data_IF_647904889324
#
_entry.id   IF_647904889324
#
_cell.length_a   1.000
_cell.length_b   1.000
_cell.length_c   1.000
_cell.angle_alpha   90.00
_cell.angle_beta   90.00
_cell.angle_gamma   90.00
#
_symmetry.space_group_name_H-M   'P 1'
#
loop_
_entity.id
_entity.type
_entity.pdbx_description
1 polymer ?
#
# COMPACT_ATOMS: atom_id res chain seq x y z
N UNK A 1 40.15 -43.08 -2.24
CA UNK A 1 39.33 -41.65 -2.77
C UNK A 1 37.85 -42.64 -2.64
N UNK A 2 37.86 -43.75 -3.10
CA UNK A 2 36.74 -44.18 -3.44
C UNK A 2 35.53 -44.26 -2.13
N UNK A 3 36.28 -45.08 -1.46
CA UNK A 3 35.91 -45.21 0.26
C UNK A 3 35.29 -43.89 0.67
N UNK A 4 36.13 -42.50 0.76
CA UNK A 4 35.94 -41.58 1.22
C UNK A 4 34.77 -40.94 0.72
N UNK A 5 33.95 -41.08 -0.55
CA UNK A 5 33.16 -40.94 -1.50
C UNK A 5 31.70 -41.25 -0.88
N UNK A 6 31.67 -42.75 -0.64
CA UNK A 6 30.60 -43.51 -0.03
C UNK A 6 30.50 -43.35 0.99
N UNK A 7 31.60 -43.12 2.09
CA UNK A 7 31.17 -42.42 3.20
C UNK A 7 30.43 -41.03 3.15
N UNK A 8 30.87 -40.20 2.46
CA UNK A 8 30.29 -38.88 2.11
C UNK A 8 29.05 -39.05 1.78
N UNK A 9 28.51 -39.61 0.97
CA UNK A 9 27.47 -40.21 0.30
C UNK A 9 26.33 -40.59 1.74
N UNK A 10 26.90 -41.83 1.98
CA UNK A 10 25.98 -41.79 3.32
C UNK A 10 25.61 -41.32 4.13
N UNK A 11 26.62 -40.30 4.88
CA UNK A 11 26.62 -39.16 5.58
C UNK A 11 25.04 -38.18 5.08
N UNK A 12 25.78 -37.70 3.52
CA UNK A 12 24.43 -37.00 3.11
C UNK A 12 23.07 -37.43 2.95
N UNK A 13 22.97 -38.70 2.53
CA UNK A 13 21.77 -39.43 2.84
C UNK A 13 20.88 -39.54 3.99
N UNK A 14 21.69 -39.88 5.05
CA UNK A 14 21.16 -39.61 6.56
C UNK A 14 20.83 -38.39 7.19
N UNK A 15 22.03 -37.37 6.59
CA UNK A 15 21.13 -35.82 6.66
C UNK A 15 19.69 -35.59 6.41
N UNK A 16 19.57 -36.06 4.89
CA UNK A 16 18.29 -35.78 4.28
C UNK A 16 17.52 -36.28 4.83
N UNK A 17 17.53 -37.89 5.44
CA UNK A 17 16.51 -39.08 6.12
C UNK A 17 16.11 -38.17 7.34
N UNK A 18 17.39 -37.82 8.26
CA UNK A 18 17.05 -36.91 9.29
C UNK A 18 16.18 -35.81 9.25
N UNK A 19 16.32 -34.72 8.02
CA UNK A 19 15.66 -33.79 7.68
C UNK A 19 14.36 -33.64 7.25
N UNK A 20 13.60 -34.95 6.75
CA UNK A 20 12.56 -34.99 6.35
C UNK A 20 11.50 -35.88 7.61
N UNK A 21 12.63 -36.73 8.55
CA UNK A 21 12.08 -36.84 9.92
C UNK A 21 11.75 -36.09 10.64
N UNK A 22 12.48 -34.57 10.94
CA UNK A 22 12.37 -33.58 11.59
C UNK A 22 11.53 -32.40 11.08
N UNK A 23 11.13 -32.48 10.08
CA UNK A 23 10.25 -32.12 9.17
C UNK A 23 8.64 -32.54 9.61
N UNK A 24 8.91 -33.66 9.46
CA UNK A 24 7.40 -34.37 9.53
C UNK A 24 6.88 -34.63 10.74
N UNK A 25 7.98 -34.17 12.01
CA UNK A 25 7.36 -34.35 13.14
C UNK A 25 6.82 -33.07 13.10
N UNK A 26 7.60 -31.72 12.79
CA UNK A 26 7.46 -30.55 13.11
C UNK A 26 6.44 -30.11 12.51
N UNK A 27 5.90 -30.60 11.16
CA UNK A 27 4.90 -30.09 10.48
C UNK A 27 3.60 -30.97 11.06
N UNK A 28 3.61 -32.67 11.58
CA UNK A 28 2.38 -33.20 12.07
C UNK A 28 2.31 -32.61 13.35
N UNK A 29 3.00 -31.85 14.22
CA UNK A 29 2.65 -31.47 15.08
C UNK A 29 1.82 -29.97 15.17
N UNK A 30 2.69 -29.33 13.94
CA UNK A 30 1.93 -28.19 14.10
C UNK A 30 0.40 -27.51 14.04
N UNK A 31 -0.22 -27.22 14.32
CA UNK A 31 -1.41 -26.59 14.58
C UNK A 31 -1.74 -25.65 13.57
N UNK A 32 -0.89 -24.40 13.23
CA UNK A 32 -1.28 -23.81 12.17
C UNK A 32 -0.23 -23.28 11.33
N UNK A 33 -0.03 -23.65 10.22
CA UNK A 33 0.99 -23.73 8.89
C UNK A 33 0.58 -22.04 8.05
N UNK A 34 1.78 -21.15 8.36
CA UNK A 34 1.90 -19.69 7.33
C UNK A 34 2.47 -19.77 6.61
N UNK A 35 2.44 -19.64 5.11
CA UNK A 35 3.11 -19.57 3.74
C UNK A 35 2.63 -18.47 2.95
N UNK A 36 3.69 -18.32 1.78
CA UNK A 36 2.98 -17.94 0.43
C UNK A 36 1.34 -18.88 -0.06
N UNK A 37 0.81 -18.37 -1.15
CA UNK A 37 -0.02 -18.77 -1.89
C UNK A 37 0.99 -20.72 -2.84
N UNK A 38 1.88 -20.08 -3.22
CA UNK A 38 2.86 -20.87 -3.91
C UNK A 38 3.80 -22.21 -3.31
N UNK A 39 3.98 -21.50 -2.13
CA UNK A 39 4.85 -22.77 -1.04
C UNK A 39 3.95 -23.43 -0.13
N UNK A 40 2.33 -23.30 -0.54
CA UNK A 40 1.15 -24.51 -0.54
C UNK A 40 1.56 -25.39 -1.46
N UNK A 41 2.15 -25.62 -2.71
CA UNK A 41 2.45 -26.29 -3.52
C UNK A 41 3.66 -27.13 -3.07
N UNK A 42 4.52 -26.88 -2.07
CA UNK A 42 5.52 -27.35 -1.42
C UNK A 42 5.31 -29.19 -1.03
N UNK A 43 6.13 -29.88 -1.43
CA UNK A 43 6.21 -31.38 -1.49
C UNK A 43 6.06 -31.86 0.04
N UNK A 44 6.25 -30.89 1.30
CA UNK A 44 6.00 -31.14 2.30
C UNK A 44 4.62 -31.08 2.89
N UNK A 45 3.97 -30.05 2.02
CA UNK A 45 2.25 -30.42 2.38
C UNK A 45 1.52 -31.36 1.46
N UNK A 46 2.16 -32.43 0.72
CA UNK A 46 1.56 -33.08 -0.24
C UNK A 46 0.96 -34.25 0.39
N UNK A 47 -0.68 -34.27 0.14
CA UNK A 47 -1.48 -35.45 0.89
C UNK A 47 -2.16 -34.34 2.45
N UNK A 48 -1.73 -33.47 2.97
CA UNK A 48 -2.43 -32.80 3.97
C UNK A 48 -3.40 -31.92 3.24
N UNK A 49 -4.81 -32.20 4.65
CA UNK A 49 -5.73 -31.67 4.72
C UNK A 49 -5.65 -30.70 6.03
N UNK A 50 -6.48 -29.32 5.49
CA UNK A 50 -6.56 -28.83 6.78
C UNK A 50 -8.11 -28.52 7.05
N UNK A 51 -8.57 -28.43 8.21
CA UNK A 51 -10.04 -27.68 7.93
C UNK A 51 -10.34 -26.40 7.59
N UNK A 52 -9.71 -25.64 7.74
CA UNK A 52 -9.75 -24.17 7.55
C UNK A 52 -8.25 -23.43 6.97
N UNK A 53 -8.60 -23.23 5.88
CA UNK A 53 -7.64 -22.31 5.01
C UNK A 53 -8.11 -20.48 5.23
N UNK A 54 -6.93 -19.72 5.59
CA UNK A 54 -7.35 -18.03 5.53
C UNK A 54 -6.07 -17.76 4.43
N UNK A 55 -7.16 -16.75 3.09
CA UNK A 55 -5.92 -16.33 2.73
C UNK A 55 -6.12 -14.75 2.56
N UNK A 56 -5.07 -14.06 3.37
CA UNK A 56 -4.91 -12.45 3.16
C UNK A 56 -4.14 -11.93 2.54
N UNK A 57 -4.46 -10.60 1.90
CA UNK A 57 -4.48 -9.88 1.08
C UNK A 57 -5.38 -10.60 -0.23
N UNK A 58 -6.61 -10.99 -0.17
CA UNK A 58 -7.03 -11.89 -1.19
C UNK A 58 -7.52 -11.13 -2.57
N UNK A 59 -7.53 -10.04 -1.95
CA UNK A 59 -7.50 -9.07 -3.14
C UNK A 59 -6.71 -8.67 -4.31
N UNK A 60 -5.40 -8.94 -3.73
CA UNK A 60 -4.28 -9.02 -4.02
C UNK A 60 -3.74 -10.28 -4.90
N UNK A 61 -4.37 -11.57 -5.15
CA UNK A 61 -3.88 -12.75 -5.25
C UNK A 61 -4.66 -12.84 -6.43
N UNK A 62 -3.90 -13.67 -7.11
CA UNK A 62 -4.08 -14.21 -8.49
C UNK A 62 -5.60 -15.27 -8.38
N UNK A 63 -6.54 -15.15 -8.94
CA UNK A 63 -7.49 -16.68 -8.99
C UNK A 63 -6.63 -18.21 -9.11
N UNK A 64 -5.58 -18.40 -10.21
CA UNK A 64 -5.20 -19.50 -9.86
C UNK A 64 -4.11 -19.98 -8.89
N UNK A 65 -3.68 -19.16 -8.50
CA UNK A 65 -2.62 -19.34 -6.89
C UNK A 65 -3.51 -19.08 -5.68
N UNK A 66 -4.47 -18.81 -5.66
CA UNK A 66 -5.65 -19.49 -4.19
C UNK A 66 -6.13 -20.61 -4.79
N UNK A 67 -6.33 -21.14 -5.99
CA UNK A 67 -7.03 -22.68 -6.18
C UNK A 67 -5.75 -23.60 -5.47
N UNK A 68 -4.16 -23.08 -5.65
CA UNK A 68 -3.43 -23.98 -5.32
C UNK A 68 -3.12 -24.74 -3.44
N UNK A 69 -3.60 -23.36 -2.68
CA UNK A 69 -4.00 -23.76 -1.42
C UNK A 69 -5.80 -24.39 -0.93
N UNK A 70 -6.03 -23.69 -1.68
CA UNK A 70 -7.92 -24.07 -1.40
C UNK A 70 -8.54 -25.69 -1.44
N UNK A 71 -7.62 -26.24 -2.54
CA UNK A 71 -7.81 -27.61 -2.46
C UNK A 71 -7.25 -28.43 -1.46
N UNK A 72 -6.77 -27.79 -0.71
CA UNK A 72 -5.66 -28.44 0.43
C UNK A 72 -6.66 -28.09 1.93
N UNK A 73 -7.64 -27.36 2.09
CA UNK A 73 -8.65 -27.19 3.16
C UNK A 73 -10.54 -27.37 2.71
N UNK A 74 -11.03 -27.78 3.77
CA UNK A 74 -12.74 -27.81 3.82
C UNK A 74 -13.23 -26.58 3.66
N UNK A 75 -12.55 -25.70 4.73
CA UNK A 75 -13.39 -24.35 4.76
C UNK A 75 -12.48 -23.38 4.23
N UNK A 76 -12.83 -22.27 3.46
CA UNK A 76 -11.92 -21.14 3.11
C UNK A 76 -12.35 -19.76 3.62
N UNK A 77 -12.23 -19.22 4.56
CA UNK A 77 -11.67 -17.49 4.80
C UNK A 77 -10.94 -16.37 3.55
N UNK A 78 -11.58 -15.75 3.15
CA UNK A 78 -10.65 -14.43 2.60
C UNK A 78 -10.64 -13.28 3.49
N UNK A 79 -9.46 -12.83 3.44
CA UNK A 79 -9.40 -11.52 3.86
C UNK A 79 -8.63 -10.65 2.78
N UNK A 80 -8.74 -9.16 2.60
CA UNK A 80 -8.43 -8.23 1.69
C UNK A 80 -9.57 -7.27 1.58
N UNK A 81 -9.10 -6.24 0.79
CA UNK A 81 -10.18 -5.59 0.11
C UNK A 81 -9.96 -5.23 -1.22
N UNK A 82 -10.83 -5.06 -1.62
CA UNK A 82 -11.17 -5.05 -3.37
C UNK A 82 -11.04 -3.46 -3.61
N UNK A 83 -11.73 -2.73 -2.55
CA UNK A 83 -11.38 -1.52 -3.16
C UNK A 83 -10.04 -0.44 -3.01
N UNK A 84 -8.79 -1.51 -2.72
CA UNK A 84 -7.47 -1.24 -2.89
C UNK A 84 -6.90 -1.86 -4.06
N UNK A 85 -5.66 -1.95 -4.25
CA UNK A 85 -5.05 -2.39 -5.59
C UNK A 85 -5.11 -3.91 -5.71
N UNK A 86 -5.25 -4.06 -6.79
CA UNK A 86 -5.59 -5.72 -7.78
C UNK A 86 -4.29 -6.41 -7.77
N UNK A 87 -4.04 -7.24 -8.25
CA UNK A 87 -3.03 -8.00 -8.31
C UNK A 87 -2.70 -7.46 -9.79
N UNK A 88 -0.35 -7.39 -9.65
CA UNK A 88 0.00 -6.93 -10.77
C UNK A 88 0.03 -7.52 -11.84
N UNK A 89 -0.50 -7.74 -12.76
CA UNK A 89 -0.58 -8.28 -14.34
C UNK A 89 0.54 -7.37 -15.12
N UNK A 90 1.22 -8.43 -15.84
CA UNK A 90 2.36 -7.48 -16.86
C UNK A 90 1.66 -7.38 -18.23
N UNK A 91 1.04 -8.49 -18.29
CA UNK A 91 0.91 -9.28 -19.49
C UNK A 91 -0.86 -8.45 -19.96
N UNK A 92 -0.94 -7.35 -20.39
CA UNK A 92 -2.09 -6.93 -21.10
C UNK A 92 -3.32 -7.08 -21.88
N UNK A 93 -3.21 -8.55 -22.56
CA UNK A 93 -3.76 -9.78 -22.86
C UNK A 93 -4.70 -10.53 -21.86
N UNK A 94 -3.65 -10.60 -21.23
CA UNK A 94 -4.05 -11.64 -19.73
C UNK A 94 -5.01 -10.70 -19.10
N UNK A 95 -5.12 -9.76 -18.62
CA UNK A 95 -5.81 -8.83 -18.00
C UNK A 95 -7.06 -8.60 -18.37
N UNK A 96 -6.94 -8.91 -19.75
CA UNK A 96 -8.25 -8.00 -20.77
C UNK A 96 -9.11 -9.86 -21.04
N UNK A 97 -8.70 -10.46 -20.70
CA UNK A 97 -8.55 -12.18 -20.79
C UNK A 97 -9.50 -12.34 -18.96
N UNK A 98 -9.56 -11.55 -17.96
CA UNK A 98 -9.58 -11.69 -16.91
C UNK A 98 -8.83 -12.28 -15.45
N UNK A 99 -7.40 -12.25 -15.94
CA UNK A 99 -6.58 -12.45 -14.70
C UNK A 99 -6.57 -11.56 -13.78
N UNK A 100 -6.78 -10.20 -14.15
CA UNK A 100 -6.88 -9.13 -13.43
C UNK A 100 -8.49 -9.10 -12.25
N UNK A 101 -9.30 -10.09 -12.38
CA UNK A 101 -10.16 -10.42 -11.62
C UNK A 101 -9.87 -11.37 -10.89
N UNK A 102 -9.58 -10.99 -9.03
CA UNK A 102 -9.97 -11.54 -7.92
C UNK A 102 -10.72 -12.65 -7.58
N UNK A 103 -10.51 -13.84 -7.06
CA UNK A 103 -11.55 -14.74 -7.07
C UNK A 103 -11.88 -14.10 -5.72
N UNK A 104 -11.74 -13.25 -4.38
CA UNK A 104 -12.23 -12.81 -3.55
C UNK A 104 -13.89 -11.65 -4.54
N UNK A 105 -13.19 -10.68 -4.93
CA UNK A 105 -14.05 -9.74 -6.22
C UNK A 105 -15.25 -10.71 -7.30
N UNK A 106 -15.03 -11.97 -7.33
CA UNK A 106 -16.03 -13.00 -7.93
C UNK A 106 -17.06 -13.12 -6.46
N UNK A 107 -16.58 -13.56 -6.00
CA UNK A 107 -17.53 -14.00 -4.53
C UNK A 107 -18.20 -12.86 -4.18
N UNK A 108 -17.40 -11.88 -3.99
CA UNK A 108 -18.68 -10.30 -3.59
C UNK A 108 -19.37 -9.71 -4.90
N UNK A 109 -19.07 -9.97 -5.65
CA UNK A 109 -20.56 -9.77 -6.85
C UNK A 109 -21.25 -11.18 -6.52
N UNK A 110 -21.28 -11.96 -6.47
CA UNK A 110 -21.58 -13.34 -6.67
C UNK A 110 -22.34 -13.85 -5.61
N UNK A 111 -21.88 -13.51 -4.40
CA UNK A 111 -22.38 -14.02 -3.05
C UNK A 111 -22.17 -13.12 -2.01
N UNK A 112 -23.03 -11.98 -2.01
CA UNK A 112 -22.77 -10.87 -1.25
C UNK A 112 -22.90 -11.18 0.36
N UNK A 113 -23.91 -11.90 0.49
CA UNK A 113 -24.43 -12.28 2.01
C UNK A 113 -23.13 -13.37 2.56
N UNK A 114 -22.36 -13.95 2.16
CA UNK A 114 -21.04 -14.28 2.57
C UNK A 114 -19.68 -13.58 3.03
N UNK A 115 -19.85 -12.08 2.74
CA UNK A 115 -19.27 -10.91 2.25
C UNK A 115 -19.43 -9.90 4.17
N UNK A 116 -18.49 -10.15 4.71
CA UNK A 116 -18.63 -8.98 5.96
C UNK A 116 -17.35 -7.98 5.95
N UNK A 117 -18.57 -6.41 5.71
CA UNK A 117 -17.42 -5.42 5.85
C UNK A 117 -16.72 -5.48 7.51
N UNK A 118 -15.62 -5.01 7.96
CA UNK A 118 -15.06 -4.32 8.96
C UNK A 118 -14.89 -3.09 9.24
N UNK A 119 -15.96 -3.15 9.62
CA UNK A 119 -16.81 -1.31 10.11
C UNK A 119 -15.65 -0.58 10.62
N UNK A 120 -15.25 -0.47 11.82
CA UNK A 120 -13.96 -0.15 12.60
C UNK A 120 -12.86 -0.27 12.79
N UNK A 121 -12.38 0.77 12.00
CA UNK A 121 -10.89 1.01 11.75
C UNK A 121 -10.31 1.88 12.98
N UNK A 122 -8.87 1.58 12.96
CA UNK A 122 -8.03 1.79 14.52
C UNK A 122 -6.80 2.34 13.91
N UNK A 123 -6.60 2.97 12.60
CA UNK A 123 -5.51 3.64 12.16
C UNK A 123 -5.57 4.94 12.14
N UNK A 124 -6.53 5.66 11.35
CA UNK A 124 -6.69 7.04 10.76
C UNK A 124 -7.53 8.06 11.49
N UNK A 125 -6.97 8.76 11.79
CA UNK A 125 -8.14 10.50 12.28
C UNK A 125 -9.16 10.09 11.38
N UNK A 126 -9.84 10.87 11.94
CA UNK A 126 -11.55 10.37 11.66
C UNK A 126 -11.95 11.11 10.06
N UNK A 127 -11.20 12.57 9.77
CA UNK A 127 -11.13 13.26 8.70
C UNK A 127 -10.40 12.76 7.42
N UNK A 128 -9.44 11.92 7.80
CA UNK A 128 -9.00 11.63 7.27
C UNK A 128 -9.66 9.82 6.23
N UNK A 129 -9.94 9.41 7.08
CA UNK A 129 -10.81 8.33 6.85
C UNK A 129 -12.33 8.69 6.23
N UNK A 130 -13.19 9.40 6.42
CA UNK A 130 -14.21 10.08 5.98
C UNK A 130 -14.41 10.04 4.39
N UNK A 131 -13.33 10.77 4.04
CA UNK A 131 -13.57 10.79 2.26
C UNK A 131 -13.73 9.36 1.68
N UNK A 132 -12.72 8.65 2.41
CA UNK A 132 -12.49 7.08 1.81
C UNK A 132 -13.73 6.57 2.38
N UNK A 133 -14.54 6.62 3.16
CA UNK A 133 -15.12 6.15 4.05
C UNK A 133 -16.57 6.03 3.05
N UNK A 134 -16.75 7.25 2.35
CA UNK A 134 -17.76 7.89 1.82
C UNK A 134 -17.79 7.53 0.00
N UNK A 135 -16.67 7.70 -0.46
CA UNK A 135 -16.12 7.29 -1.71
C UNK A 135 -16.31 5.60 -1.88
N UNK A 136 -15.60 5.10 -1.43
CA UNK A 136 -15.70 3.59 -1.23
C UNK A 136 -16.28 2.72 -0.80
N UNK A 137 -16.72 2.71 0.18
CA UNK A 137 -17.30 2.17 1.82
C UNK A 137 -18.52 2.68 2.03
N UNK A 138 -19.53 3.19 1.54
CA UNK A 138 -20.50 3.39 1.28
C UNK A 138 -21.15 4.55 2.62
N UNK A 139 -19.90 5.19 2.84
CA UNK A 139 -20.18 6.05 4.71
C UNK A 139 -19.68 4.63 5.86
N UNK A 140 -20.09 3.09 5.54
CA UNK A 140 -20.25 2.59 6.57
C UNK A 140 -19.07 1.94 7.68
N UNK A 141 -17.40 3.11 7.25
CA UNK A 141 -16.51 2.91 7.91
C UNK A 141 -16.64 3.95 9.05
N UNK A 142 -16.17 3.54 10.30
CA UNK A 142 -16.00 4.56 11.38
C UNK A 142 -15.01 4.08 12.46
N UNK A 143 -14.23 5.28 12.81
CA UNK A 143 -12.78 5.04 13.43
C UNK A 143 -13.29 4.48 14.91
N UNK A 144 -12.46 4.15 15.32
CA UNK A 144 -12.33 3.54 17.21
C UNK A 144 -12.24 5.42 17.27
N UNK A 145 -12.67 5.10 18.85
CA UNK A 145 -12.49 6.09 19.82
C UNK A 145 -11.16 6.82 20.29
N UNK A 146 -10.20 5.50 20.29
CA UNK A 146 -8.83 6.19 20.43
C UNK A 146 -8.04 6.67 19.14
N UNK A 147 -8.09 6.59 17.99
CA UNK A 147 -7.91 6.69 17.11
C UNK A 147 -8.76 8.31 15.99
N UNK A 148 -10.06 8.68 16.64
CA UNK A 148 -10.91 9.32 15.80
C UNK A 148 -10.10 10.96 15.91
N UNK A 149 -9.86 11.41 16.99
CA UNK A 149 -8.84 12.56 17.00
C UNK A 149 -7.65 12.72 17.32
N UNK A 150 -6.76 11.30 16.81
CA UNK A 150 -5.26 11.42 16.71
C UNK A 150 -4.87 12.84 16.05
N UNK A 151 -3.96 13.57 16.40
CA UNK A 151 -3.02 14.56 15.68
C UNK A 151 -1.71 14.46 16.64
N UNK A 152 -0.73 15.10 15.75
CA UNK A 152 0.23 15.17 16.38
C UNK A 152 0.69 16.70 16.65
N UNK A 153 0.03 17.85 16.36
CA UNK A 153 0.13 18.79 16.69
C UNK A 153 -1.61 19.46 17.29
N UNK A 154 -2.20 19.97 18.45
CA UNK A 154 -3.01 20.92 18.18
C UNK A 154 -3.71 21.80 17.90
N UNK A 155 -4.67 21.34 17.26
CA UNK A 155 -5.65 22.36 16.16
C UNK A 155 -4.88 22.58 14.91
N UNK A 156 -4.21 21.24 14.45
CA UNK A 156 -3.49 21.26 13.33
C UNK A 156 -4.84 20.58 12.70
N UNK A 157 -4.78 20.54 11.16
CA UNK A 157 -5.72 20.17 10.16
C UNK A 157 -5.16 18.99 9.82
N UNK A 158 -5.80 17.94 10.03
CA UNK A 158 -5.54 16.48 9.71
C UNK A 158 -5.01 16.06 8.12
N UNK A 159 -6.17 16.81 7.00
CA UNK A 159 -5.87 16.68 5.85
C UNK A 159 -5.83 18.00 4.94
N UNK A 160 -4.74 17.91 4.28
CA UNK A 160 -4.26 19.15 3.29
C UNK A 160 -4.26 19.23 1.95
N UNK A 161 -4.75 20.05 1.14
CA UNK A 161 -4.26 20.59 -0.49
C UNK A 161 -3.72 21.47 -0.49
N UNK A 162 -2.89 21.24 -0.86
CA UNK A 162 -1.42 22.73 -1.52
C UNK A 162 -1.72 22.28 -2.55
N UNK A 163 -2.15 23.44 -3.25
CA UNK A 163 -2.78 23.43 -4.68
C UNK A 163 -1.29 24.29 -5.76
N UNK A 164 -1.19 23.39 -6.34
CA UNK A 164 -0.05 23.86 -7.79
C UNK A 164 -0.28 24.23 -8.74
N UNK A 165 -1.47 24.89 -9.03
CA UNK A 165 -1.84 25.58 -9.95
C UNK A 165 -1.39 26.88 -9.73
N UNK A 166 -1.10 27.83 -11.02
CA UNK A 166 -0.37 28.96 -11.03
C UNK A 166 0.98 28.85 -10.85
N UNK A 167 1.27 27.89 -9.74
CA UNK A 167 2.85 27.94 -9.37
C UNK A 167 3.96 27.43 -10.70
N UNK A 168 4.12 27.50 -11.79
CA UNK A 168 4.66 26.79 -12.91
C UNK A 168 5.34 25.63 -12.71
N UNK A 169 4.42 24.61 -11.83
CA UNK A 169 4.70 22.88 -11.29
C UNK A 169 4.40 22.34 -13.14
N UNK A 170 5.13 22.17 -13.97
CA UNK A 170 5.10 21.37 -14.91
C UNK A 170 5.50 20.17 -14.75
N UNK A 171 4.61 19.72 -15.40
CA UNK A 171 4.99 17.91 -15.61
C UNK A 171 5.75 17.71 -16.98
N UNK A 172 6.59 16.80 -16.70
CA UNK A 172 7.60 16.40 -17.61
C UNK A 172 7.79 15.11 -18.13
N UNK A 173 7.95 14.52 -19.25
CA UNK A 173 8.48 13.24 -19.65
C UNK A 173 10.06 12.71 -18.97
N UNK A 174 10.00 11.41 -18.52
CA UNK A 174 11.24 11.26 -18.00
C UNK A 174 11.83 9.56 -18.88
N UNK A 175 12.43 9.67 -19.78
CA UNK A 175 12.80 8.67 -20.31
C UNK A 175 11.71 7.75 -21.31
N UNK A 176 12.03 6.42 -21.89
CA UNK A 176 11.81 5.92 -22.85
C UNK A 176 10.26 5.13 -22.27
N UNK A 177 10.13 5.38 -20.64
CA UNK A 177 9.34 4.13 -20.12
C UNK A 177 7.79 4.78 -19.83
N UNK A 178 7.76 5.88 -20.22
CA UNK A 178 6.17 6.99 -19.93
C UNK A 178 6.39 7.49 -18.30
N UNK A 179 7.77 7.51 -17.88
CA UNK A 179 7.75 7.85 -16.76
C UNK A 179 7.54 9.87 -16.62
N UNK A 180 6.73 9.86 -15.40
CA UNK A 180 6.73 11.66 -15.32
C UNK A 180 7.31 11.83 -14.20
N UNK A 181 7.55 13.45 -14.24
CA UNK A 181 8.28 13.95 -13.21
C UNK A 181 7.15 15.12 -12.99
N UNK A 182 7.23 16.06 -12.05
CA UNK A 182 6.79 17.45 -11.55
C UNK A 182 8.23 17.83 -10.44
N UNK A 183 9.44 18.29 -11.20
CA UNK A 183 10.70 18.81 -10.44
C UNK A 183 10.18 19.92 -9.23
N UNK A 184 9.57 20.78 -9.90
CA UNK A 184 8.97 22.09 -8.79
C UNK A 184 8.15 21.66 -7.71
N UNK A 185 6.95 20.98 -7.59
CA UNK A 185 5.74 19.91 -6.91
C UNK A 185 7.01 18.87 -5.97
N UNK A 186 7.85 18.24 -6.30
CA UNK A 186 8.88 17.42 -5.59
C UNK A 186 9.52 18.40 -4.74
N UNK A 187 10.01 19.66 -4.91
CA UNK A 187 10.44 20.80 -4.70
C UNK A 187 10.02 21.42 -3.18
N UNK A 188 8.71 21.51 -3.36
CA UNK A 188 7.53 21.91 -2.83
C UNK A 188 7.09 20.97 -2.20
N UNK A 189 7.08 19.67 -1.95
CA UNK A 189 6.90 18.42 -1.19
C UNK A 189 7.92 18.55 -0.12
N UNK A 190 9.00 18.75 -0.61
CA UNK A 190 10.41 19.11 0.50
C UNK A 190 10.11 19.94 1.53
N UNK A 191 9.99 21.02 0.91
CA UNK A 191 9.75 22.35 1.78
C UNK A 191 8.70 22.36 2.78
N UNK A 192 7.35 21.64 2.02
CA UNK A 192 6.35 21.23 3.05
C UNK A 192 6.45 20.52 4.48
N UNK A 193 7.27 19.36 3.59
CA UNK A 193 7.78 18.27 4.65
C UNK A 193 9.13 18.92 6.00
N UNK A 194 9.79 19.98 5.24
CA UNK A 194 10.71 21.01 6.22
C UNK A 194 9.90 21.69 6.76
N UNK A 195 9.00 22.49 6.50
CA UNK A 195 8.15 23.10 7.71
C UNK A 195 7.41 22.98 8.35
N UNK A 196 7.14 21.00 7.90
CA UNK A 196 6.26 20.97 9.17
C UNK A 196 6.87 20.04 10.22
N UNK A 197 8.11 18.87 9.90
CA UNK A 197 9.37 18.86 11.09
C UNK A 197 9.64 20.12 11.65
N UNK A 198 9.90 21.55 11.26
CA UNK A 198 10.18 22.78 12.05
C UNK A 198 8.93 23.44 12.94
N UNK A 199 7.35 22.97 12.59
CA UNK A 199 6.56 23.16 13.02
C UNK A 199 6.18 21.86 14.36
N UNK A 200 6.45 20.97 14.39
CA UNK A 200 6.22 20.23 15.56
C UNK A 200 7.77 19.97 16.03
N UNK A 201 8.52 20.70 15.71
CA UNK A 201 10.16 20.74 16.61
C UNK A 201 10.89 19.58 16.43
N UNK A 202 12.33 20.13 16.28
CA UNK A 202 13.04 18.91 15.55
C UNK A 202 13.03 17.56 16.91
N UNK A 203 13.57 18.06 18.15
CA UNK A 203 13.20 17.12 19.06
C UNK A 203 12.43 16.67 19.40
N UNK A 204 11.32 16.88 19.43
CA UNK A 204 10.14 16.07 19.62
C UNK A 204 9.94 15.39 18.45
N UNK A 205 10.39 15.68 17.15
CA UNK A 205 10.10 14.83 15.94
C UNK A 205 11.20 13.58 15.84
N UNK A 206 12.07 13.51 16.29
CA UNK A 206 12.97 12.46 16.57
C UNK A 206 12.57 11.25 18.19
N UNK A 207 12.18 12.30 19.48
CA UNK A 207 11.95 11.66 20.56
C UNK A 207 10.69 10.56 19.96
N UNK A 208 9.55 11.30 19.63
CA UNK A 208 8.08 10.83 19.65
C UNK A 208 8.86 9.24 18.13
N UNK A 209 9.63 10.05 17.56
CA UNK A 209 9.84 8.96 16.33
C UNK A 209 8.72 9.05 15.36
N UNK A 210 8.47 10.44 14.86
CA UNK A 210 7.23 10.70 14.03
C UNK A 210 8.41 10.18 12.16
N UNK A 211 7.28 9.09 12.11
CA UNK A 211 7.83 8.68 10.99
C UNK A 211 6.92 8.78 9.65
N UNK A 212 7.10 9.26 8.81
CA UNK A 212 7.07 10.38 7.42
C UNK A 212 6.95 8.90 6.06
N UNK A 213 5.40 9.06 5.43
CA UNK A 213 5.81 8.50 3.41
C UNK A 213 5.61 9.60 2.78
N UNK A 214 6.24 9.56 1.80
CA UNK A 214 6.24 10.35 0.10
C UNK A 214 6.04 9.83 -0.54
N UNK A 215 4.74 9.13 -0.78
CA UNK A 215 4.14 9.03 -2.05
C UNK A 215 3.97 9.60 -3.47
N UNK A 216 4.33 8.78 -4.43
CA UNK A 216 3.64 9.77 -5.84
C UNK A 216 3.81 8.35 -6.73
N UNK A 217 2.38 8.38 -7.44
CA UNK A 217 2.34 7.36 -8.43
C UNK A 217 3.10 6.89 -9.60
N UNK A 218 4.34 7.79 -9.50
CA UNK A 218 5.17 8.11 -10.61
C UNK A 218 6.61 7.36 -10.00
N UNK A 219 7.28 6.74 -10.60
CA UNK A 219 8.88 5.74 -10.00
C UNK A 219 9.88 7.32 -10.58
N UNK A 220 9.72 7.84 -11.24
CA UNK A 220 10.49 9.32 -11.49
C UNK A 220 10.91 9.88 -10.40
N UNK A 221 9.40 10.51 -10.25
CA UNK A 221 9.42 11.31 -9.26
C UNK A 221 9.78 11.09 -7.94
N UNK A 222 9.37 9.56 -7.41
CA UNK A 222 10.07 9.09 -6.29
C UNK A 222 11.58 9.07 -6.07
N UNK A 223 11.91 8.85 -7.45
CA UNK A 223 13.86 8.20 -7.53
C UNK A 223 13.95 9.87 -7.29
N UNK A 224 13.56 10.99 -8.00
CA UNK A 224 13.61 12.66 -7.76
C UNK A 224 13.78 13.50 -6.03
N UNK A 225 12.63 12.52 -5.38
CA UNK A 225 12.19 13.08 -3.66
C UNK A 225 13.39 12.25 -3.69
N UNK A 226 13.65 11.53 -3.56
CA UNK A 226 14.83 10.32 -2.61
C UNK A 226 16.58 10.89 -2.96
N UNK A 227 16.35 11.78 -4.43
CA UNK A 227 17.91 12.27 -4.19
C UNK A 227 17.80 13.84 -3.42
N UNK A 228 16.56 14.69 -3.79
CA UNK A 228 16.17 15.62 -2.84
C UNK A 228 17.13 15.50 -1.29
N UNK A 229 16.33 14.87 -0.85
CA UNK A 229 16.36 14.17 0.63
C UNK A 229 17.66 13.60 0.55
N UNK A 230 18.18 13.05 -0.14
CA UNK A 230 19.56 12.50 -0.02
C UNK A 230 20.75 13.84 -0.25
N UNK A 231 20.39 14.59 -0.83
CA UNK A 231 21.22 16.29 -1.16
C UNK A 231 21.18 17.10 -0.04
N UNK A 232 20.09 17.32 1.06
CA UNK A 232 19.33 18.27 1.93
C UNK A 232 20.10 17.94 3.11
N UNK A 233 21.00 18.40 3.81
CA UNK A 233 21.54 18.23 4.97
C UNK A 233 20.46 18.17 6.23
N UNK A 234 19.58 19.16 5.80
CA UNK A 234 18.44 19.46 6.67
C UNK A 234 17.98 17.99 7.80
N UNK A 235 17.73 16.84 6.48
CA UNK A 235 16.93 15.85 6.32
C UNK A 235 18.10 14.48 7.13
N UNK A 236 19.63 15.12 6.93
CA UNK A 236 20.65 13.63 7.49
C UNK A 236 20.01 13.30 8.67
N UNK A 237 19.82 13.66 10.02
CA UNK A 237 19.19 13.01 11.48
C UNK A 237 17.53 12.40 11.13
N UNK A 238 16.90 12.63 10.33
CA UNK A 238 15.53 12.21 10.00
C UNK A 238 15.32 11.14 9.08
N UNK A 239 16.41 10.76 7.94
CA UNK A 239 16.18 9.69 6.72
C UNK A 239 15.87 8.69 7.60
N UNK A 240 16.12 8.11 8.51
CA UNK A 240 15.82 6.67 8.71
C UNK A 240 14.28 6.76 9.19
N UNK A 241 13.47 7.98 9.30
CA UNK A 241 12.28 8.10 9.40
C UNK A 241 11.60 8.31 8.48
N UNK A 242 11.90 8.96 7.09
CA UNK A 242 11.71 9.47 5.76
C UNK A 242 11.32 8.00 5.08
N UNK A 243 10.54 7.23 4.66
CA UNK A 243 10.23 6.51 3.31
C UNK A 243 9.27 7.20 2.13
N UNK A 244 9.81 7.22 1.24
CA UNK A 244 9.70 7.54 -0.27
C UNK A 244 9.60 6.63 -1.26
N UNK A 245 8.18 6.43 -1.50
CA UNK A 245 7.80 4.88 -2.70
C UNK A 245 6.64 5.55 -3.30
N UNK A 246 6.66 4.44 -4.34
CA UNK A 246 5.56 4.23 -5.31
C UNK A 246 3.87 3.80 -4.33
N UNK A 247 2.90 4.33 -4.80
CA UNK A 247 1.68 3.87 -4.11
C UNK A 247 1.61 2.36 -3.82
N UNK A 248 2.09 1.76 -4.91
CA UNK A 248 2.32 0.00 -4.69
C UNK A 248 3.29 -0.33 -3.65
N UNK A 249 4.36 0.42 -3.32
CA UNK A 249 5.33 0.13 -2.79
C UNK A 249 5.21 0.91 -1.30
N UNK A 250 3.75 1.08 -0.89
CA UNK A 250 3.64 1.23 0.72
C UNK A 250 2.42 0.66 1.08
N UNK A 251 1.46 -0.71 0.12
CA UNK A 251 0.84 -1.42 0.36
C UNK A 251 1.42 -2.30 1.89
N UNK A 252 0.19 -1.93 2.79
CA UNK A 252 0.61 -3.11 3.72
C UNK A 252 1.47 -1.92 4.81
N UNK A 253 2.18 -0.97 4.55
CA UNK A 253 2.40 0.00 5.59
C UNK A 253 1.37 1.19 5.50
N UNK A 254 2.14 2.19 7.16
CA UNK A 254 1.39 3.12 7.30
C UNK A 254 2.24 3.93 8.21
N UNK A 255 2.29 5.45 7.88
CA UNK A 255 2.96 6.55 8.80
C UNK A 255 2.08 7.21 9.18
N UNK A 256 2.89 7.88 9.95
CA UNK A 256 2.42 9.32 11.41
C UNK A 256 1.67 10.18 10.62
N UNK A 257 3.05 10.34 9.31
CA UNK A 257 2.71 12.48 8.09
C UNK A 257 2.70 11.23 6.88
N UNK A 258 2.05 11.36 5.95
CA UNK A 258 1.63 10.95 4.31
C UNK A 258 1.94 12.66 3.70
N UNK A 259 3.08 11.95 2.86
CA UNK A 259 3.01 13.49 1.97
C UNK A 259 2.52 12.87 0.11
N UNK A 260 1.25 13.00 -0.60
CA UNK A 260 1.38 12.54 -1.55
C UNK A 260 1.61 13.57 -2.92
N UNK A 261 2.87 13.30 -3.71
CA UNK A 261 2.81 14.13 -4.64
C UNK A 261 2.24 13.52 -6.39
N UNK A 262 1.52 13.82 -6.81
CA UNK A 262 0.43 13.69 -7.78
C UNK A 262 0.69 14.16 -8.96
N UNK A 263 1.46 14.82 -9.29
CA UNK A 263 2.70 15.16 -10.58
C UNK A 263 1.73 15.68 -11.77
N UNK A 264 0.61 15.40 -11.83
CA UNK A 264 -0.11 15.65 -13.10
C UNK A 264 -0.23 17.11 -12.85
N UNK A 265 0.26 18.05 -14.54
CA UNK A 265 -0.38 19.38 -14.51
C UNK A 265 -0.48 19.74 -15.52
N UNK A 266 -1.39 19.24 -16.24
CA UNK A 266 -2.07 19.89 -17.74
C UNK A 266 -2.91 20.07 -18.25
N UNK A 267 -3.24 21.14 -19.04
CA UNK A 267 -4.56 21.26 -19.76
C UNK A 267 -5.34 20.72 -20.37
N UNK A 268 -5.15 19.52 -20.54
CA UNK A 268 -6.11 18.59 -20.88
C UNK A 268 -6.97 17.93 -19.86
N UNK A 269 -6.78 18.26 -18.54
CA UNK A 269 -7.18 17.32 -17.79
C UNK A 269 -6.64 15.74 -17.55
N UNK A 270 -5.70 15.52 -17.88
CA UNK A 270 -5.36 13.71 -18.14
C UNK A 270 -4.79 13.48 -17.27
N UNK A 271 -4.91 12.35 -16.37
CA UNK A 271 -4.76 11.92 -15.12
C UNK A 271 -4.06 11.03 -14.81
N UNK A 272 -3.92 10.00 -15.98
CA UNK A 272 -2.90 8.92 -16.34
C UNK A 272 -3.37 7.55 -15.39
N UNK A 273 -2.31 7.31 -14.53
CA UNK A 273 -2.10 6.56 -13.67
C UNK A 273 -2.93 6.67 -12.50
N UNK A 274 -3.41 8.13 -12.46
CA UNK A 274 -4.28 8.35 -11.44
C UNK A 274 -5.65 8.35 -11.57
N UNK A 275 -6.00 7.70 -12.70
CA UNK A 275 -7.08 7.00 -12.88
C UNK A 275 -7.90 5.71 -12.37
N UNK A 276 -6.89 4.98 -11.75
CA UNK A 276 -6.85 3.86 -11.08
C UNK A 276 -7.20 4.56 -9.47
N UNK A 277 -8.47 4.87 -9.33
CA UNK A 277 -8.89 5.19 -8.13
C UNK A 277 -8.43 4.42 -6.96
N UNK A 278 -8.19 2.97 -6.73
CA UNK A 278 -7.67 2.49 -5.95
C UNK A 278 -6.44 2.38 -5.58
N UNK A 279 -5.80 2.92 -6.34
CA UNK A 279 -4.25 3.93 -6.07
C UNK A 279 -4.43 4.83 -4.91
N UNK A 280 -5.58 6.03 -5.17
CA UNK A 280 -5.92 7.06 -4.01
C UNK A 280 -6.14 6.13 -2.99
N UNK A 281 -7.05 6.03 -3.10
CA UNK A 281 -7.75 5.10 -1.77
C UNK A 281 -6.77 4.28 -0.48
N UNK A 282 -5.55 3.53 -1.31
CA UNK A 282 -4.41 2.50 -1.06
C UNK A 282 -3.69 4.41 -0.21
N UNK A 283 -3.21 5.45 -0.94
CA UNK A 283 -2.69 6.33 -0.69
C UNK A 283 -2.78 6.85 0.55
N UNK A 284 -4.35 7.55 0.67
CA UNK A 284 -5.14 8.20 1.29
C UNK A 284 -4.73 7.34 2.63
N UNK A 285 -5.33 6.02 2.78
CA UNK A 285 -5.50 5.26 4.25
C UNK A 285 -3.92 4.89 4.82
N UNK A 286 -2.85 5.28 4.42
CA UNK A 286 -1.74 5.14 4.56
C UNK A 286 -1.55 6.20 5.64
N UNK A 287 -2.21 7.23 5.84
CA UNK A 287 -1.88 8.43 6.96
C UNK A 287 -2.87 7.96 8.29
N UNK A 288 -1.64 7.96 9.33
CA UNK A 288 -2.62 7.85 10.35
C UNK A 288 -2.97 9.15 11.10
N UNK A 289 -2.70 10.29 11.11
CA UNK A 289 -2.24 11.30 11.91
C UNK A 289 -2.66 12.65 10.83
N UNK A 290 -1.40 12.78 9.69
CA UNK A 290 -1.54 13.62 9.04
C UNK A 290 -1.47 13.14 7.44
N UNK A 291 -2.27 13.93 6.52
CA UNK A 291 -2.20 13.67 5.25
C UNK A 291 -2.25 15.08 4.33
N UNK A 292 -0.78 15.20 3.70
CA UNK A 292 -0.73 16.31 2.61
C UNK A 292 -0.50 15.97 1.38
N UNK A 293 -1.55 16.34 0.73
CA UNK A 293 -1.25 16.60 -0.63
C UNK A 293 -0.85 17.40 -1.86
N UNK A 294 -0.14 17.17 -2.63
CA UNK A 294 0.07 18.73 -3.69
C UNK A 294 -0.40 18.51 -5.01
N UNK A 295 -0.89 19.03 -5.72
CA UNK A 295 -1.74 18.99 -6.74
C UNK A 295 -1.83 19.84 -7.43
N UNK A 296 -2.11 19.71 -8.93
CA UNK A 296 -2.75 20.94 -9.83
C UNK A 296 -3.96 20.68 -9.87
N UNK A 297 -5.17 21.33 -8.93
CA UNK A 297 -6.18 21.37 -8.66
C UNK A 297 -7.09 21.24 -10.32
N UNK A 298 -6.57 22.61 -11.02
CA UNK A 298 -6.91 22.37 -12.57
C UNK A 298 -7.55 21.48 -13.25
N UNK A 299 -5.79 20.89 -13.06
CA UNK A 299 -6.04 19.58 -14.04
C UNK A 299 -7.14 18.30 -13.17
N UNK A 300 -6.64 18.30 -11.89
CA UNK A 300 -7.20 16.63 -11.17
C UNK A 300 -8.91 17.29 -10.73
N UNK A 301 -9.22 18.59 -10.67
CA UNK A 301 -10.95 18.72 -10.34
C UNK A 301 -11.79 18.38 -11.75
N UNK A 302 -11.04 18.15 -12.62
CA UNK A 302 -11.68 17.63 -13.92
C UNK A 302 -12.53 16.58 -13.56
N UNK A 303 -11.60 15.31 -13.20
CA UNK A 303 -11.82 14.14 -12.41
C UNK A 303 -12.90 14.63 -11.67
N UNK A 304 -14.43 13.35 -11.49
CA UNK A 304 -15.25 13.45 -10.39
C UNK A 304 -14.63 13.23 -8.80
N UNK A 305 -13.58 12.19 -8.90
CA UNK A 305 -12.80 11.67 -7.70
C UNK A 305 -12.18 13.22 -6.69
N UNK A 306 -11.27 13.60 -7.46
CA UNK A 306 -10.14 14.46 -7.07
C UNK A 306 -11.33 15.89 -7.15
N UNK A 307 -12.58 16.14 -7.67
CA UNK A 307 -12.90 17.53 -7.42
C UNK A 307 -13.20 17.69 -6.18
N UNK A 308 -14.53 16.12 -6.18
CA UNK A 308 -15.37 15.87 -4.41
C UNK A 308 -13.79 15.58 -3.18
N UNK A 309 -12.71 15.16 -3.75
CA UNK A 309 -11.82 15.08 -2.63
C UNK A 309 -10.96 16.64 -2.63
N UNK A 310 -10.83 17.64 -3.45
CA UNK A 310 -10.50 18.58 -2.94
C UNK A 310 -11.63 19.84 -2.20
N UNK A 311 -12.97 19.84 -2.40
CA UNK A 311 -14.13 20.19 -2.30
C UNK A 311 -14.15 20.00 -0.92
N UNK A 312 -14.24 18.26 -0.25
CA UNK A 312 -13.94 17.72 1.25
C UNK A 312 -13.08 18.67 1.82
N UNK A 313 -12.04 18.67 1.43
CA UNK A 313 -11.00 19.14 2.29
C UNK A 313 -10.69 20.83 2.36
N UNK A 314 -10.94 21.33 1.34
CA UNK A 314 -11.61 23.10 1.74
C UNK A 314 -12.41 23.05 2.50
N UNK A 315 -13.74 21.96 3.07
CA UNK A 315 -14.97 22.61 3.49
C UNK A 315 -14.23 21.73 5.36
N UNK A 316 -12.73 21.34 5.27
CA UNK A 316 -12.51 20.85 6.37
C UNK A 316 -11.52 22.33 7.11
N UNK A 317 -11.07 23.36 6.04
CA UNK A 317 -10.32 24.42 6.18
C UNK A 317 -11.17 25.61 6.51
N UNK A 318 -12.56 25.76 6.78
CA UNK A 318 -13.08 26.25 6.90
C UNK A 318 -14.01 26.90 8.41
#
# INVERSE_FOLDING_TARGET
RENIRQKINSLKDRATELEIRINEALFGEARVIACTLVSSANRILTGRKFSTLFIDEAAQALEPACWIAIRKADRVILAGDYCQLPPTIKCMEAARGGLDRTLMQEIADNKPDTVSLLKVQYRMNDEIMRFSSEWFYQGELKSAPEVKYRSILDYDTPIEWINTEGMECNEEFVGESFGRINKEEAALSISQLTNYINKIGKDRFLEERIDVGLISPYKAQVQYLRQLIKRDAFFKPYRHLITINTVDGFQGQERDVILISLVRANEEGQIGFLNDLRRMNVAITRARMKLIILGDASTLTKHPFYKKLYEYILALQE
#
